data_IF_077285481233
#
_entry.id   IF_077285481233
#
_cell.length_a   1.000
_cell.length_b   1.000
_cell.length_c   1.000
_cell.angle_alpha   90.00
_cell.angle_beta   90.00
_cell.angle_gamma   90.00
#
_symmetry.space_group_name_H-M   'P 1'
#
loop_
_entity.id
_entity.type
_entity.pdbx_description
1 polymer ?
#
# COMPACT_ATOMS: atom_id res chain seq x y z
N UNK A 1 -14.81 -35.63 -30.61
CA UNK A 1 -13.33 -35.24 -30.91
C UNK A 1 -13.91 -33.38 -30.70
N UNK A 2 -14.25 -32.82 -31.17
CA UNK A 2 -14.98 -31.32 -31.22
C UNK A 2 -14.78 -30.88 -30.09
N UNK A 3 -15.43 -31.26 -29.00
CA UNK A 3 -15.83 -30.80 -27.69
C UNK A 3 -14.02 -30.71 -26.70
N UNK A 4 -13.30 -31.90 -27.05
CA UNK A 4 -11.88 -31.78 -26.38
C UNK A 4 -11.55 -30.24 -26.86
N UNK A 5 -11.32 -29.84 -27.85
CA UNK A 5 -10.37 -29.47 -28.37
C UNK A 5 -11.13 -27.67 -27.96
N UNK A 6 -12.51 -27.24 -27.92
CA UNK A 6 -12.71 -26.03 -27.31
C UNK A 6 -12.55 -26.19 -26.25
N UNK A 7 -12.84 -27.02 -25.15
CA UNK A 7 -12.32 -26.98 -23.78
C UNK A 7 -10.73 -26.93 -23.62
N UNK A 8 -10.18 -27.07 -24.50
CA UNK A 8 -8.42 -26.73 -24.35
C UNK A 8 -8.41 -25.18 -24.49
N UNK A 9 -9.08 -25.23 -25.68
CA UNK A 9 -9.21 -23.48 -26.04
C UNK A 9 -9.53 -22.53 -25.28
N UNK A 10 -10.21 -22.73 -24.34
CA UNK A 10 -11.11 -21.99 -23.69
C UNK A 10 -10.35 -22.30 -22.22
N UNK A 11 -9.55 -23.21 -22.04
CA UNK A 11 -8.99 -23.30 -20.34
C UNK A 11 -7.26 -22.42 -21.23
N UNK A 12 -6.82 -22.75 -22.09
CA UNK A 12 -5.75 -21.89 -22.29
C UNK A 12 -6.05 -20.10 -22.29
N UNK A 13 -7.74 -19.69 -22.81
CA UNK A 13 -7.75 -18.40 -22.94
C UNK A 13 -8.14 -17.80 -21.00
N UNK A 14 -8.47 -18.75 -20.56
CA UNK A 14 -8.37 -18.16 -18.75
C UNK A 14 -7.41 -18.22 -18.67
N UNK A 15 -6.33 -19.14 -18.92
CA UNK A 15 -5.21 -19.17 -18.38
C UNK A 15 -4.71 -17.66 -18.30
N UNK A 16 -5.05 -17.22 -20.05
CA UNK A 16 -3.61 -16.48 -20.32
C UNK A 16 -4.75 -15.01 -19.85
N UNK A 17 -6.18 -14.78 -19.20
CA UNK A 17 -6.78 -14.02 -18.79
C UNK A 17 -6.61 -13.93 -17.65
N UNK A 18 -5.95 -14.97 -16.94
CA UNK A 18 -5.43 -14.91 -15.28
C UNK A 18 -4.27 -14.18 -15.18
N UNK A 19 -3.24 -14.57 -16.14
CA UNK A 19 -1.95 -14.18 -16.03
C UNK A 19 -1.70 -12.66 -16.21
N UNK A 20 -2.67 -12.29 -17.05
CA UNK A 20 -3.22 -10.38 -17.28
C UNK A 20 -3.36 -10.10 -16.38
N UNK A 21 -4.60 -10.79 -15.52
CA UNK A 21 -5.01 -10.16 -14.33
C UNK A 21 -4.08 -10.08 -12.82
N UNK A 22 -3.10 -11.37 -12.86
CA UNK A 22 -1.98 -10.93 -12.19
C UNK A 22 -0.83 -9.92 -12.15
N UNK A 23 -0.97 -9.50 -13.51
CA UNK A 23 0.27 -8.44 -13.93
C UNK A 23 -0.39 -7.45 -13.56
N UNK A 24 -1.98 -6.83 -13.72
CA UNK A 24 -2.31 -5.54 -13.66
C UNK A 24 -2.29 -5.42 -12.10
N UNK A 25 -3.14 -6.90 -11.17
CA UNK A 25 -2.79 -6.11 -9.83
C UNK A 25 -1.17 -6.31 -9.36
N UNK A 26 -0.15 -6.90 -9.67
CA UNK A 26 1.16 -6.39 -9.49
C UNK A 26 1.59 -4.64 -9.55
N UNK A 27 0.93 -4.48 -11.01
CA UNK A 27 1.27 -2.86 -11.10
C UNK A 27 0.70 -2.02 -10.21
N UNK A 28 -0.68 -2.16 -10.09
CA UNK A 28 -1.87 -1.61 -9.27
C UNK A 28 -0.75 -1.50 -7.66
N UNK A 29 -0.37 -2.77 -6.80
CA UNK A 29 0.46 -2.80 -5.80
C UNK A 29 1.11 -2.03 -5.66
N UNK A 30 2.32 -1.57 -6.83
CA UNK A 30 3.94 -1.05 -6.76
C UNK A 30 3.14 0.29 -6.98
N UNK A 31 2.18 0.80 -7.89
CA UNK A 31 2.13 2.27 -8.09
C UNK A 31 1.09 2.83 -6.42
N UNK A 32 0.82 2.07 -6.05
CA UNK A 32 -0.50 2.97 -5.34
C UNK A 32 0.51 2.32 -3.75
N UNK A 33 1.13 1.32 -3.57
CA UNK A 33 2.37 0.93 -2.48
C UNK A 33 3.15 2.12 -2.49
N UNK A 34 4.06 2.32 -3.63
CA UNK A 34 4.49 3.37 -3.93
C UNK A 34 4.41 4.88 -4.02
N UNK A 35 3.27 5.35 -3.85
CA UNK A 35 2.86 6.57 -3.69
C UNK A 35 2.02 6.52 -2.30
N UNK A 36 2.06 5.86 -1.50
CA UNK A 36 1.27 5.70 -0.31
C UNK A 36 2.56 5.30 0.40
N UNK A 37 4.22 4.92 0.32
CA UNK A 37 5.27 5.40 0.78
C UNK A 37 5.67 6.25 0.84
N UNK A 38 5.88 6.86 -0.23
CA UNK A 38 5.97 8.47 -0.38
C UNK A 38 5.40 9.25 0.58
N UNK A 39 3.86 9.55 0.57
CA UNK A 39 3.30 10.09 0.98
C UNK A 39 3.98 10.13 2.65
N UNK A 40 3.91 8.77 2.84
CA UNK A 40 4.00 8.65 4.69
C UNK A 40 5.72 9.48 5.08
N UNK A 41 6.64 9.13 4.14
CA UNK A 41 7.87 9.44 4.43
C UNK A 41 7.45 10.83 4.63
N UNK A 42 6.76 11.26 3.60
CA UNK A 42 6.43 12.87 3.27
C UNK A 42 6.18 13.86 4.69
N UNK A 43 5.03 13.01 5.73
CA UNK A 43 4.30 13.21 6.44
C UNK A 43 5.27 13.04 8.07
N UNK A 44 5.99 12.30 7.74
CA UNK A 44 7.44 12.24 8.79
C UNK A 44 8.14 12.94 8.74
N UNK A 45 8.82 13.16 7.36
CA UNK A 45 9.52 15.15 7.30
C UNK A 45 9.03 15.88 7.87
N UNK A 46 7.68 15.98 7.46
CA UNK A 46 6.72 17.59 8.04
C UNK A 46 7.00 17.84 9.37
N UNK A 47 6.30 16.40 10.15
CA UNK A 47 6.70 16.25 11.79
C UNK A 47 7.64 16.56 12.48
N UNK A 48 8.99 16.38 11.47
CA UNK A 48 10.02 16.29 12.04
C UNK A 48 10.79 18.23 12.17
N UNK A 49 10.20 18.68 11.34
CA UNK A 49 10.29 20.36 11.05
C UNK A 49 9.49 20.60 11.82
N UNK A 50 8.37 20.30 11.92
CA UNK A 50 7.49 21.13 13.23
C UNK A 50 7.75 21.08 14.31
N UNK A 51 8.60 19.79 14.63
CA UNK A 51 9.41 19.25 16.45
C UNK A 51 10.40 20.64 16.17
N UNK A 52 11.44 20.34 15.40
CA UNK A 52 12.39 21.46 15.22
C UNK A 52 12.33 22.81 15.28
N UNK A 53 11.48 23.10 14.82
CA UNK A 53 10.79 24.38 14.38
C UNK A 53 9.51 24.76 14.84
N UNK A 54 8.94 25.13 15.76
CA UNK A 54 7.42 25.20 16.09
C UNK A 54 6.35 26.33 15.60
N UNK A 55 7.69 27.38 15.29
CA UNK A 55 7.10 28.39 14.21
C UNK A 55 7.00 28.82 13.17
N UNK A 56 7.48 27.63 12.47
CA UNK A 56 7.21 27.47 10.92
C UNK A 56 5.84 26.31 10.97
N UNK A 57 5.08 26.86 9.81
CA UNK A 57 3.68 25.87 9.33
C UNK A 57 4.48 25.30 8.16
N UNK A 58 4.03 23.79 8.42
CA UNK A 58 4.73 22.68 7.82
C UNK A 58 4.19 23.05 6.26
N UNK A 59 4.98 22.91 5.60
CA UNK A 59 4.81 22.61 3.77
C UNK A 59 3.26 22.51 3.42
N UNK A 60 2.57 21.54 3.98
CA UNK A 60 1.62 20.84 3.78
C UNK A 60 0.10 21.84 4.38
N UNK A 61 0.14 22.96 5.22
CA UNK A 61 -0.52 23.73 5.33
C UNK A 61 -0.97 24.83 4.20
N UNK A 62 -1.92 24.40 3.01
CA UNK A 62 -2.66 25.39 2.02
C UNK A 62 -3.44 26.01 2.76
N UNK A 63 -4.34 25.74 3.27
CA UNK A 63 -5.80 26.16 3.86
C UNK A 63 -6.18 26.01 5.33
N UNK A 64 -6.90 26.96 6.02
CA UNK A 64 -7.53 26.22 7.16
C UNK A 64 -8.52 25.11 7.21
N UNK A 65 -8.73 24.68 5.76
CA UNK A 65 -9.17 23.11 5.71
C UNK A 65 -8.06 21.80 5.85
N UNK A 66 -7.05 22.42 5.31
CA UNK A 66 -5.85 21.24 4.81
C UNK A 66 -4.78 21.51 5.91
N UNK A 67 -4.78 21.33 7.07
CA UNK A 67 -3.92 21.69 8.40
C UNK A 67 -3.60 20.30 8.59
N UNK A 68 -1.77 20.51 7.82
CA UNK A 68 -1.37 19.23 8.37
C UNK A 68 -0.69 19.15 10.04
N UNK A 69 -0.72 20.66 10.41
CA UNK A 69 -0.36 20.66 11.89
C UNK A 69 -1.39 20.20 12.83
N UNK A 70 -2.84 20.37 12.22
CA UNK A 70 -3.78 19.56 13.13
C UNK A 70 -4.43 18.61 13.20
N UNK A 71 -3.92 17.59 12.56
CA UNK A 71 -3.67 16.09 12.56
C UNK A 71 -2.63 15.51 13.35
N UNK A 72 -1.22 16.08 13.22
CA UNK A 72 -0.34 16.13 14.42
C UNK A 72 -0.48 16.07 16.05
N UNK A 73 -1.37 16.67 16.06
CA UNK A 73 -2.15 16.85 17.63
C UNK A 73 -3.64 16.42 18.09
N UNK A 74 -3.87 15.18 17.18
CA UNK A 74 -4.61 13.97 17.41
C UNK A 74 -4.05 13.10 18.19
N UNK A 75 -4.54 12.41 19.22
CA UNK A 75 -4.31 11.39 19.94
C UNK A 75 -4.16 10.13 19.11
N UNK A 76 -4.61 10.02 18.01
CA UNK A 76 -4.64 9.18 17.01
C UNK A 76 -3.60 9.03 16.26
N UNK A 77 -2.74 10.44 16.13
CA UNK A 77 -1.60 9.94 15.18
C UNK A 77 -0.30 9.46 16.36
N UNK A 78 -0.40 9.28 17.13
CA UNK A 78 0.55 8.77 18.08
C UNK A 78 -0.21 7.78 18.88
N UNK A 79 -1.11 7.02 18.56
CA UNK A 79 -1.66 5.58 19.33
C UNK A 79 -0.72 4.74 19.84
N UNK A 80 0.24 4.33 19.38
CA UNK A 80 1.61 3.51 19.65
C UNK A 80 2.66 4.36 20.97
N UNK A 81 2.59 5.23 20.83
CA UNK A 81 3.45 6.23 21.12
C UNK A 81 5.01 7.10 20.53
N UNK A 82 4.50 6.41 19.05
CA UNK A 82 5.03 7.08 18.48
C UNK A 82 4.67 7.44 16.61
N UNK A 83 5.16 8.28 16.17
CA UNK A 83 4.14 8.91 14.70
C UNK A 83 3.78 7.80 14.05
N UNK A 84 2.17 7.77 13.89
CA UNK A 84 1.47 6.66 13.44
C UNK A 84 1.98 6.61 11.81
N UNK A 85 2.80 7.92 11.19
CA UNK A 85 3.30 7.55 9.47
C UNK A 85 4.22 6.64 9.15
N UNK A 86 5.28 6.35 10.37
CA UNK A 86 6.29 5.39 10.72
C UNK A 86 5.53 3.81 10.52
N UNK A 87 4.25 3.65 10.73
CA UNK A 87 3.27 2.30 10.75
C UNK A 87 3.15 2.50 9.16
N UNK A 88 2.94 4.03 8.64
CA UNK A 88 2.55 3.74 6.89
C UNK A 88 3.84 3.55 6.32
N UNK A 89 4.40 4.46 6.37
CA UNK A 89 5.86 3.72 5.67
C UNK A 89 6.52 1.98 5.67
N UNK A 90 6.22 1.69 6.83
CA UNK A 90 6.03 -0.04 6.78
C UNK A 90 5.08 -0.63 6.50
N UNK A 91 4.20 -0.17 6.65
CA UNK A 91 3.14 -0.94 6.29
C UNK A 91 2.86 -1.09 4.48
N UNK A 92 3.48 0.40 3.65
CA UNK A 92 3.53 0.65 2.51
C UNK A 92 4.51 -0.22 1.71
N UNK A 93 5.73 -0.89 2.85
CA UNK A 93 6.78 -1.96 1.95
C UNK A 93 5.92 -2.93 1.62
N UNK A 94 4.97 -3.30 2.00
CA UNK A 94 4.17 -4.81 1.96
C UNK A 94 3.66 -5.06 0.37
N UNK A 95 2.70 -4.08 0.34
CA UNK A 95 2.29 -4.22 -1.42
C UNK A 95 3.47 -3.87 -2.34
N UNK A 96 4.29 -3.10 -2.17
CA UNK A 96 5.36 -3.04 -3.18
C UNK A 96 6.52 -4.17 -3.28
N UNK A 97 6.50 -5.11 -2.13
CA UNK A 97 7.14 -6.62 -2.26
C UNK A 97 6.58 -7.35 -2.83
N UNK A 98 4.85 -7.53 -2.53
CA UNK A 98 4.07 -8.50 -3.57
C UNK A 98 4.17 -8.02 -4.82
N UNK A 99 3.82 -6.43 -5.18
CA UNK A 99 4.14 -6.34 -6.81
C UNK A 99 5.01 -6.88 -6.91
N UNK A 100 6.50 -6.72 -6.90
CA UNK A 100 7.27 -7.23 -7.23
C UNK A 100 8.09 -8.53 -6.94
N UNK A 101 7.34 -9.43 -6.25
CA UNK A 101 7.31 -10.33 -5.90
C UNK A 101 6.54 -11.21 -7.30
N UNK A 102 5.42 -10.99 -7.42
CA UNK A 102 4.47 -11.15 -8.77
C UNK A 102 4.93 -10.66 -9.67
N UNK A 103 5.99 -9.62 -10.16
CA UNK A 103 6.58 -9.56 -11.67
C UNK A 103 7.67 -10.43 -11.52
N UNK A 104 8.75 -10.85 -10.55
CA UNK A 104 9.52 -11.90 -10.68
C UNK A 104 8.92 -13.44 -10.43
N UNK A 105 7.42 -13.60 -11.00
CA UNK A 105 7.28 -14.77 -10.97
C UNK A 105 6.81 -15.61 -9.19
N UNK A 106 6.94 -15.13 -8.25
CA UNK A 106 7.14 -15.47 -7.27
C UNK A 106 5.70 -16.13 -6.95
N UNK A 107 5.72 -17.27 -7.20
CA UNK A 107 4.91 -18.18 -6.50
C UNK A 107 4.31 -18.42 -4.55
N UNK A 108 3.43 -17.20 -4.13
CA UNK A 108 2.88 -17.20 -2.40
C UNK A 108 2.04 -18.70 -2.30
N UNK A 109 2.41 -18.66 -1.14
CA UNK A 109 1.55 -20.01 -0.63
C UNK A 109 0.25 -19.37 0.13
N UNK A 110 -0.61 -20.10 0.07
CA UNK A 110 -2.09 -19.48 0.35
C UNK A 110 -2.32 -19.54 1.99
N UNK A 111 -1.23 -19.46 2.56
CA UNK A 111 -0.72 -19.24 4.14
C UNK A 111 -0.68 -17.41 4.18
N UNK A 112 0.77 -17.03 3.28
CA UNK A 112 1.10 -15.78 3.11
C UNK A 112 -0.38 -15.19 2.35
N UNK A 113 -1.30 -15.41 2.00
CA UNK A 113 -2.37 -15.08 1.15
C UNK A 113 -3.43 -14.36 2.46
N UNK A 114 -3.67 -15.38 3.25
CA UNK A 114 -4.19 -15.39 4.45
C UNK A 114 -3.44 -14.31 5.54
N UNK A 115 -2.43 -14.34 5.96
CA UNK A 115 -1.71 -13.35 6.78
C UNK A 115 -2.17 -11.98 5.73
N UNK A 116 -1.59 -11.36 4.49
CA UNK A 116 -2.07 -10.33 4.22
C UNK A 116 -3.27 -9.74 4.35
N UNK A 117 -4.38 -10.76 4.01
CA UNK A 117 -6.05 -10.34 4.49
C UNK A 117 -6.20 -9.66 5.56
N UNK A 118 -5.93 -10.58 6.74
CA UNK A 118 -5.92 -10.40 7.93
C UNK A 118 -4.76 -9.16 8.41
N UNK A 119 -3.60 -8.96 7.78
CA UNK A 119 -3.23 -7.80 8.39
C UNK A 119 -4.05 -6.80 7.54
N UNK A 120 -4.23 -6.21 6.41
CA UNK A 120 -5.10 -5.46 5.97
C UNK A 120 -6.55 -5.79 6.63
N UNK A 121 -6.58 -6.22 7.08
CA UNK A 121 -8.09 -6.32 7.81
C UNK A 121 -8.02 -5.41 9.39
N UNK A 122 -6.81 -5.58 9.87
CA UNK A 122 -6.68 -4.84 11.23
C UNK A 122 -5.83 -3.60 10.98
N UNK A 123 -5.71 -3.33 9.98
CA UNK A 123 -5.12 -1.97 9.51
C UNK A 123 -6.50 -0.95 9.05
N UNK A 124 -7.61 -1.59 8.87
CA UNK A 124 -8.34 -1.08 8.76
C UNK A 124 -9.69 -0.55 9.88
N UNK A 125 -9.26 -1.52 10.61
CA UNK A 125 -9.82 -1.23 12.21
C UNK A 125 -8.96 -0.26 13.45
#
# INVERSE_FOLDING_TARGET
MSTNEEDLKNLAQVKTNLERAWHLLARIFVIFGGIGWFASAALIVARVQVLQNPTKNPSCDISPFVSCGALFDRWQASLFGFPNAILGVAGFVVPIVIGVGIFAGANFKSWFWRCAVIGLGAAWV
#
